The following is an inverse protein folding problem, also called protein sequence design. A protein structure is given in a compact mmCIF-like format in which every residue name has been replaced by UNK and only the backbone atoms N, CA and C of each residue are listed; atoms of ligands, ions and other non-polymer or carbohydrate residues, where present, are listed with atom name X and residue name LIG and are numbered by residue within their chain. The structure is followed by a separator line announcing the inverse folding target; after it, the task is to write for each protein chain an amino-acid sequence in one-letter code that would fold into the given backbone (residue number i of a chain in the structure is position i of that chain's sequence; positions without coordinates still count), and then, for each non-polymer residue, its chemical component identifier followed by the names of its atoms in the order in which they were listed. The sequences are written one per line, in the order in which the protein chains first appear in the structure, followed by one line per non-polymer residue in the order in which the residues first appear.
data_IF_849737695784
#
_entry.id   IF_849737695784
#
_cell.length_a   1.000
_cell.length_b   1.000
_cell.length_c   1.000
_cell.angle_alpha   90.00
_cell.angle_beta   90.00
_cell.angle_gamma   90.00
#
_symmetry.space_group_name_H-M   'P 1'
#
loop_
_entity.id
_entity.type
_entity.pdbx_description
1 polymer ?
#
# COMPACT_ATOMS: atom_id res chain seq x y z
N UNK A 1 -12.90 -45.90 -44.32
CA UNK A 1 -13.40 -45.47 -42.95
C UNK A 1 -13.61 -45.83 -41.77
N UNK A 2 -13.80 -44.76 -40.55
CA UNK A 2 -12.76 -45.23 -39.35
C UNK A 2 -13.23 -46.10 -38.62
N UNK A 3 -12.10 -46.39 -37.73
CA UNK A 3 -12.39 -46.75 -36.11
C UNK A 3 -12.27 -45.40 -35.49
N UNK A 4 -13.55 -45.51 -35.01
CA UNK A 4 -13.54 -44.76 -33.52
C UNK A 4 -12.49 -45.39 -32.49
N UNK A 5 -11.63 -44.70 -32.34
CA UNK A 5 -11.23 -45.18 -30.70
C UNK A 5 -11.81 -44.48 -29.49
N UNK A 6 -12.13 -45.13 -28.58
CA UNK A 6 -13.15 -44.93 -27.84
C UNK A 6 -12.62 -43.75 -26.59
N UNK A 7 -13.23 -43.23 -26.00
CA UNK A 7 -13.34 -42.06 -24.99
C UNK A 7 -12.98 -42.88 -24.11
N UNK A 8 -11.81 -43.06 -23.23
CA UNK A 8 -11.57 -43.68 -22.46
C UNK A 8 -11.71 -42.71 -21.30
N UNK A 9 -12.96 -43.21 -20.61
CA UNK A 9 -13.62 -42.48 -19.49
C UNK A 9 -12.51 -42.78 -18.25
N UNK A 10 -11.60 -41.53 -17.45
CA UNK A 10 -10.94 -41.26 -16.59
C UNK A 10 -11.35 -41.98 -15.18
N UNK A 11 -10.75 -42.81 -14.73
CA UNK A 11 -11.35 -43.30 -13.30
C UNK A 11 -11.98 -42.90 -12.58
N UNK A 12 -13.53 -42.38 -11.90
CA UNK A 12 -13.85 -41.69 -10.73
C UNK A 12 -13.13 -40.94 -9.41
N UNK A 13 -11.88 -41.90 -9.37
CA UNK A 13 -10.69 -42.09 -8.50
C UNK A 13 -10.06 -40.43 -8.47
N UNK A 14 -9.68 -40.40 -10.09
CA UNK A 14 -8.72 -39.29 -9.99
C UNK A 14 -9.48 -38.00 -10.07
N UNK A 15 -10.65 -37.92 -10.41
CA UNK A 15 -11.37 -36.70 -10.17
C UNK A 15 -11.36 -36.39 -8.75
N UNK A 16 -11.65 -37.08 -7.50
CA UNK A 16 -11.80 -37.65 -6.31
C UNK A 16 -10.87 -36.69 -5.19
N UNK A 17 -9.59 -37.27 -5.98
CA UNK A 17 -7.90 -37.21 -5.60
C UNK A 17 -7.82 -35.41 -6.00
N UNK A 18 -8.13 -35.41 -7.22
CA UNK A 18 -8.34 -33.65 -7.91
C UNK A 18 -9.18 -32.82 -6.96
N UNK A 19 -10.50 -33.29 -6.86
CA UNK A 19 -11.36 -32.47 -5.80
C UNK A 19 -10.64 -32.01 -4.57
N UNK A 20 -10.13 -33.27 -3.44
CA UNK A 20 -9.44 -33.26 -2.27
C UNK A 20 -7.80 -32.47 -2.37
N UNK A 21 -7.17 -32.23 -3.54
CA UNK A 21 -6.20 -31.60 -3.50
C UNK A 21 -6.77 -30.06 -3.94
N UNK A 22 -7.85 -29.29 -5.18
CA UNK A 22 -8.31 -28.40 -4.63
C UNK A 22 -9.09 -27.81 -3.15
N UNK A 23 -9.68 -28.46 -2.80
CA UNK A 23 -10.22 -28.63 -1.49
C UNK A 23 -9.04 -28.44 0.18
N UNK A 24 -7.77 -28.91 -0.10
CA UNK A 24 -6.68 -28.71 0.50
C UNK A 24 -5.68 -27.25 0.03
N UNK A 25 -5.86 -27.16 -1.01
CA UNK A 25 -5.04 -26.04 -1.55
C UNK A 25 -5.52 -24.61 -0.84
N UNK A 26 -7.22 -24.77 -1.46
CA UNK A 26 -7.80 -23.52 -0.57
C UNK A 26 -8.09 -23.64 0.86
N UNK A 27 -7.61 -24.39 1.78
CA UNK A 27 -7.70 -24.36 3.41
C UNK A 27 -6.52 -24.08 3.73
N UNK A 28 -5.41 -24.66 3.04
CA UNK A 28 -3.85 -24.02 3.41
C UNK A 28 -4.14 -22.66 2.63
N UNK A 29 -4.34 -22.18 1.57
CA UNK A 29 -4.49 -20.38 1.03
C UNK A 29 -4.87 -19.67 2.34
N UNK A 30 -5.71 -20.35 3.25
CA UNK A 30 -7.09 -19.36 3.48
C UNK A 30 -5.88 -19.08 5.08
N UNK A 31 -5.23 -20.77 5.51
CA UNK A 31 -4.30 -20.33 6.80
C UNK A 31 -3.26 -19.68 6.51
N UNK A 32 -2.77 -19.55 5.30
CA UNK A 32 -1.60 -18.40 5.28
C UNK A 32 -2.25 -17.30 5.58
N UNK A 33 -3.58 -16.78 4.51
CA UNK A 33 -4.17 -15.71 5.08
C UNK A 33 -4.19 -15.02 6.17
N UNK A 34 -4.57 -16.01 7.18
CA UNK A 34 -4.77 -15.96 8.46
C UNK A 34 -3.70 -15.36 9.28
N UNK A 35 -2.85 -16.01 8.70
CA UNK A 35 -0.94 -16.23 9.43
C UNK A 35 -0.65 -15.11 8.79
N UNK A 36 -0.94 -14.40 7.75
CA UNK A 36 -0.49 -13.09 7.58
C UNK A 36 -0.57 -11.97 8.03
N UNK A 37 -2.34 -12.30 8.32
CA UNK A 37 -3.31 -11.26 9.44
C UNK A 37 -2.78 -11.06 10.67
N UNK A 38 -2.33 -11.91 11.53
CA UNK A 38 -1.84 -12.38 12.58
C UNK A 38 -0.54 -11.85 12.73
N UNK A 39 0.45 -11.52 11.76
CA UNK A 39 1.41 -11.00 12.16
C UNK A 39 1.89 -9.91 11.53
N UNK A 40 0.94 -8.96 10.59
CA UNK A 40 0.28 -7.62 10.87
C UNK A 40 -0.02 -7.61 11.74
N UNK A 41 -1.46 -7.64 12.59
CA UNK A 41 -1.76 -7.48 13.90
C UNK A 41 -0.35 -7.31 14.98
N UNK A 42 -0.01 -8.88 14.83
CA UNK A 42 1.35 -8.58 15.66
C UNK A 42 2.34 -7.14 15.94
N UNK A 43 2.53 -7.09 14.56
CA UNK A 43 3.62 -5.00 14.58
C UNK A 43 2.89 -4.40 15.04
N UNK A 44 1.58 -4.33 14.99
CA UNK A 44 0.58 -3.38 15.42
C UNK A 44 0.96 -3.44 16.76
N UNK A 45 0.42 -4.35 17.34
CA UNK A 45 0.86 -4.43 18.83
C UNK A 45 2.16 -4.34 19.13
N UNK A 46 2.87 -4.91 19.17
CA UNK A 46 4.32 -4.84 19.14
C UNK A 46 5.18 -3.07 19.79
N UNK A 47 4.40 -2.65 18.76
CA UNK A 47 4.98 -1.03 18.57
C UNK A 47 3.82 0.08 19.25
N UNK A 48 2.69 -0.88 20.14
CA UNK A 48 2.17 -0.14 21.20
C UNK A 48 0.83 0.94 19.96
N UNK A 49 0.68 0.55 19.00
CA UNK A 49 -0.30 0.84 17.70
C UNK A 49 -1.64 0.20 17.61
N UNK A 50 -2.60 0.99 18.02
CA UNK A 50 -4.00 0.29 17.80
C UNK A 50 -4.50 0.73 16.57
N UNK A 51 -4.95 -0.17 15.86
CA UNK A 51 -5.26 -0.23 14.69
C UNK A 51 -6.63 0.06 14.40
N UNK A 52 -6.89 0.98 13.61
CA UNK A 52 -8.27 1.65 13.34
C UNK A 52 -9.64 0.80 13.39
N UNK A 53 -10.61 1.09 14.34
CA UNK A 53 -11.85 0.69 14.27
C UNK A 53 -13.00 0.70 13.11
N UNK A 54 -13.16 -0.48 12.73
CA UNK A 54 -14.12 -0.51 12.05
C UNK A 54 -15.02 1.13 11.95
N UNK A 55 -15.36 1.58 11.02
CA UNK A 55 -16.47 3.00 10.41
C UNK A 55 -17.57 2.46 10.68
N UNK A 56 -18.50 2.66 11.56
CA UNK A 56 -20.04 2.38 11.98
C UNK A 56 -20.27 3.20 11.30
N UNK A 57 -21.27 3.22 9.93
CA UNK A 57 -22.68 4.13 9.98
C UNK A 57 -23.78 3.64 10.95
N UNK A 58 -23.70 5.01 11.95
CA UNK A 58 -24.56 4.92 12.84
C UNK A 58 -25.54 5.58 12.42
N UNK A 59 -26.98 5.65 11.99
CA UNK A 59 -28.15 6.47 11.58
C UNK A 59 -28.45 7.29 12.70
N UNK A 60 -27.30 7.97 13.54
CA UNK A 60 -27.82 9.26 13.42
C UNK A 60 -27.13 10.30 12.92
N UNK A 61 -27.53 11.59 12.69
CA UNK A 61 -26.44 12.80 11.94
C UNK A 61 -25.26 13.56 12.56
N UNK A 62 -25.29 12.78 13.59
CA UNK A 62 -23.62 13.57 14.48
C UNK A 62 -22.96 12.70 13.98
N UNK A 63 -22.30 12.46 12.44
CA UNK A 63 -21.21 11.88 11.94
C UNK A 63 -19.81 12.41 12.58
N UNK A 64 -19.82 13.34 12.76
CA UNK A 64 -18.63 14.05 12.91
C UNK A 64 -17.18 13.16 13.97
N UNK A 65 -17.67 12.04 14.99
CA UNK A 65 -17.08 11.38 16.01
C UNK A 65 -17.02 10.19 15.68
N UNK A 66 -16.37 9.44 14.53
CA UNK A 66 -16.10 8.23 14.61
C UNK A 66 -14.32 8.16 14.34
N UNK A 67 -14.15 8.68 13.16
CA UNK A 67 -12.60 8.72 13.10
C UNK A 67 -11.95 9.81 13.76
N UNK A 68 -12.52 10.82 14.19
CA UNK A 68 -11.69 11.51 15.54
C UNK A 68 -11.84 11.11 16.89
N UNK A 69 -12.42 10.00 16.89
CA UNK A 69 -12.07 8.97 18.21
C UNK A 69 -10.76 7.81 18.04
N UNK A 70 -9.98 8.23 16.72
CA UNK A 70 -9.07 7.50 16.60
C UNK A 70 -8.01 7.96 17.67
N UNK A 71 -7.06 7.44 18.28
CA UNK A 71 -5.98 7.76 19.27
C UNK A 71 -4.91 8.40 17.96
N UNK A 72 -4.53 9.14 18.78
CA UNK A 72 -3.60 10.33 18.45
C UNK A 72 -2.06 9.72 18.64
N UNK A 73 -1.69 9.02 17.11
CA UNK A 73 -0.55 8.30 17.30
C UNK A 73 0.24 8.08 16.06
N UNK A 74 0.13 9.67 15.52
CA UNK A 74 1.00 10.37 14.81
C UNK A 74 2.14 9.35 14.85
N UNK A 75 3.25 9.86 15.83
CA UNK A 75 4.92 9.80 15.72
C UNK A 75 4.92 8.55 15.73
N UNK A 76 3.66 7.18 16.80
CA UNK A 76 4.03 5.63 16.63
C UNK A 76 4.19 5.24 15.07
N UNK A 77 2.92 5.89 14.18
CA UNK A 77 3.05 5.26 12.50
C UNK A 77 4.62 5.85 12.00
N UNK A 78 4.86 6.88 12.06
CA UNK A 78 5.56 7.77 11.73
C UNK A 78 7.13 6.82 11.58
N UNK A 79 7.14 6.36 13.08
CA UNK A 79 8.27 5.50 13.40
C UNK A 79 8.16 4.00 13.04
N UNK A 80 7.17 4.03 12.48
CA UNK A 80 7.39 2.16 11.58
C UNK A 80 8.59 2.65 10.13
N UNK A 81 8.53 3.51 9.97
CA UNK A 81 9.25 3.93 8.51
C UNK A 81 10.33 4.40 8.56
N UNK A 82 11.73 3.90 7.50
CA UNK A 82 12.70 5.12 7.68
C UNK A 82 12.86 6.32 7.70
N UNK A 83 13.21 7.27 8.37
CA UNK A 83 13.54 8.71 7.82
C UNK A 83 13.47 9.29 6.65
N UNK A 84 14.14 8.46 5.25
CA UNK A 84 14.28 8.90 4.00
C UNK A 84 12.53 8.13 3.78
N UNK A 85 12.26 6.80 4.13
CA UNK A 85 10.53 6.77 3.63
C UNK A 85 9.61 7.36 3.93
N UNK A 86 9.88 8.26 5.16
CA UNK A 86 8.96 8.70 5.98
C UNK A 86 8.68 10.35 5.08
N UNK A 87 9.59 11.09 4.46
CA UNK A 87 9.88 12.11 3.64
C UNK A 87 9.15 11.93 2.27
N UNK A 88 9.19 10.91 2.13
CA UNK A 88 8.03 10.43 0.63
C UNK A 88 6.74 10.29 0.92
N UNK A 89 6.37 9.44 2.24
CA UNK A 89 5.02 9.53 2.48
C UNK A 89 4.42 11.12 2.99
N UNK A 90 4.90 11.46 3.74
CA UNK A 90 4.88 12.93 3.82
C UNK A 90 4.82 13.79 2.96
N UNK A 91 5.40 14.05 1.88
CA UNK A 91 5.53 14.52 0.47
C UNK A 91 4.12 13.88 0.03
N UNK A 92 3.68 12.84 -0.24
CA UNK A 92 2.78 12.35 -0.76
C UNK A 92 1.15 12.56 0.08
N UNK A 93 0.94 12.58 1.46
CA UNK A 93 -0.19 13.00 1.71
C UNK A 93 -0.02 14.54 1.70
N UNK A 94 0.66 15.37 1.82
CA UNK A 94 0.70 16.95 1.37
C UNK A 94 -0.15 16.96 -0.36
N UNK A 95 0.42 16.24 -0.73
CA UNK A 95 -0.13 16.08 -2.68
C UNK A 95 -1.96 15.85 -2.48
N UNK A 96 -2.35 14.54 -1.62
CA UNK A 96 -3.71 14.22 -1.58
C UNK A 96 -4.31 14.81 -0.39
N UNK A 97 -3.84 15.24 0.52
CA UNK A 97 -4.10 16.35 1.52
C UNK A 97 -3.59 18.13 1.33
N UNK A 98 -3.57 18.63 0.36
CA UNK A 98 -3.31 20.13 0.02
C UNK A 98 -2.82 20.73 1.31
N UNK A 99 -1.53 21.55 1.23
CA UNK A 99 -1.77 22.16 2.87
C UNK A 99 -2.77 23.07 2.66
N UNK A 100 -3.60 23.13 3.78
CA UNK A 100 -4.48 23.94 4.44
C UNK A 100 -4.04 23.96 5.56
N UNK A 101 -3.98 25.95 4.81
CA UNK A 101 -3.93 26.85 6.23
C UNK A 101 -4.84 27.07 7.26
N UNK A 102 -5.53 25.87 7.43
CA UNK A 102 -6.54 25.94 8.65
C UNK A 102 -7.11 25.53 9.65
N UNK A 103 -7.33 25.10 10.86
CA UNK A 103 -7.48 24.19 11.88
C UNK A 103 -7.48 23.01 11.58
N UNK A 104 -6.84 21.69 11.95
CA UNK A 104 -6.77 20.37 11.84
C UNK A 104 -8.29 19.55 12.07
N UNK A 105 -8.98 20.44 12.85
CA UNK A 105 -10.42 19.92 12.53
C UNK A 105 -11.56 20.50 11.72
N UNK A 106 -10.42 20.85 10.28
CA UNK A 106 -11.75 21.12 9.51
C UNK A 106 -12.49 19.67 8.17
N UNK A 107 -13.19 19.79 8.72
CA UNK A 107 -14.17 18.46 7.72
C UNK A 107 -14.38 18.67 6.52
N UNK A 108 -13.52 17.22 5.94
CA UNK A 108 -13.72 16.94 4.38
C UNK A 108 -14.91 15.81 4.48
N UNK A 109 -15.94 16.39 3.66
CA UNK A 109 -17.00 15.42 3.16
C UNK A 109 -16.41 14.52 2.17
N UNK A 110 -15.96 13.00 2.38
CA UNK A 110 -15.48 12.23 1.13
C UNK A 110 -16.55 10.66 0.77
N UNK A 111 -16.78 10.47 -0.07
CA UNK A 111 -17.53 9.43 -0.12
C UNK A 111 -17.13 7.47 0.57
N UNK A 112 -18.06 7.11 0.73
CA UNK A 112 -16.97 6.10 1.58
C UNK A 112 -16.48 5.05 1.05
N UNK A 113 -16.97 4.82 -0.60
CA UNK A 113 -16.41 3.81 -1.49
C UNK A 113 -15.09 4.80 -1.31
N UNK A 114 -14.72 6.47 -2.09
CA UNK A 114 -13.32 7.14 -2.14
C UNK A 114 -12.73 7.00 -0.87
N UNK A 115 -12.92 6.67 0.56
CA UNK A 115 -12.07 6.65 1.12
C UNK A 115 -11.47 5.37 1.42
N UNK A 116 -12.34 4.23 1.17
CA UNK A 116 -12.19 2.75 1.04
C UNK A 116 -10.70 2.49 -0.47
N UNK A 117 -10.93 2.99 -1.36
CA UNK A 117 -10.05 3.44 -2.60
C UNK A 117 -9.01 3.72 -2.19
N UNK A 118 -8.86 4.75 -1.21
CA UNK A 118 -7.86 5.68 -0.79
C UNK A 118 -6.80 4.90 0.84
N UNK A 119 -7.69 4.29 1.45
CA UNK A 119 -7.42 3.05 1.87
C UNK A 119 -6.32 2.05 1.20
N UNK A 120 -7.43 1.18 0.33
CA UNK A 120 -6.29 0.60 -0.26
C UNK A 120 -5.25 0.85 -1.48
N UNK A 121 -5.28 1.78 -2.04
CA UNK A 121 -3.91 2.60 -2.94
C UNK A 121 -2.92 2.97 -1.28
N UNK A 122 -3.39 3.52 0.06
CA UNK A 122 -2.24 3.46 0.33
C UNK A 122 -1.31 2.68 0.85
N UNK A 123 -2.21 1.16 1.15
CA UNK A 123 -1.72 -0.03 1.66
C UNK A 123 -0.64 -0.43 0.42
N UNK A 124 -1.06 -0.56 -0.38
CA UNK A 124 -0.23 -0.67 -1.99
C UNK A 124 1.47 0.37 -2.18
N UNK A 125 0.46 1.04 -1.91
CA UNK A 125 2.02 2.14 -1.33
C UNK A 125 2.83 2.19 -0.64
N UNK A 126 2.60 1.55 0.61
CA UNK A 126 3.15 1.39 1.75
C UNK A 126 3.90 0.24 1.71
N UNK A 127 3.31 -0.81 1.19
CA UNK A 127 4.39 -2.18 0.25
C UNK A 127 5.29 -1.83 -1.12
N UNK A 128 4.85 -0.86 -1.48
CA UNK A 128 5.57 -0.55 -2.68
C UNK A 128 7.07 0.21 -2.18
N UNK A 129 6.73 1.15 -1.16
CA UNK A 129 7.81 2.14 -0.38
C UNK A 129 8.84 0.99 0.11
N UNK A 130 8.19 0.16 0.84
CA UNK A 130 9.32 -0.41 1.53
C UNK A 130 9.79 -1.55 1.14
N UNK A 131 9.51 -1.63 -0.24
CA UNK A 131 10.53 -2.73 -0.94
C UNK A 131 11.70 -2.06 -1.85
N UNK A 132 11.32 -1.02 -2.00
CA UNK A 132 12.54 0.26 -2.52
C UNK A 132 13.42 0.91 -1.42
N UNK A 133 12.78 1.30 -0.27
CA UNK A 133 13.50 1.56 0.71
C UNK A 133 14.67 0.27 1.81
N UNK A 134 13.79 -1.01 1.53
CA UNK A 134 15.10 -1.85 1.41
C UNK A 134 15.94 -1.93 0.95
N UNK A 135 15.71 -1.96 -0.40
CA UNK A 135 16.81 -2.48 -1.69
C UNK A 135 17.79 -0.59 -1.51
N UNK A 136 17.11 0.30 -1.67
CA UNK A 136 17.94 1.43 -1.53
C UNK A 136 18.70 1.21 0.06
N UNK A 137 18.80 0.94 1.21
CA UNK A 137 19.32 0.53 2.18
C UNK A 137 20.13 -0.53 2.03
N UNK A 138 19.87 -1.40 1.73
CA UNK A 138 20.97 -2.59 0.74
C UNK A 138 22.28 -1.64 0.22
N UNK A 139 21.64 -1.03 -1.31
CA UNK A 139 22.55 -0.50 -1.83
C UNK A 139 23.71 0.68 -1.31
N UNK A 140 22.88 1.19 -0.63
CA UNK A 140 23.70 2.02 -0.02
C UNK A 140 24.75 1.65 1.09
N UNK A 141 24.18 0.29 1.73
CA UNK A 141 25.56 -0.05 2.68
C UNK A 141 26.38 -1.21 2.09
N UNK A 142 26.19 -0.88 0.66
CA UNK A 142 27.09 -1.84 -0.08
C UNK A 142 27.85 -1.15 -0.89
N UNK A 143 27.79 0.48 -0.67
CA UNK A 143 28.05 1.60 -1.20
C UNK A 143 27.88 0.68 -2.85
N UNK A 144 26.89 0.25 -4.05
CA UNK A 144 26.63 0.21 -4.78
C UNK A 144 25.49 1.23 -5.51
N UNK A 145 25.42 2.61 -4.73
CA UNK A 145 24.26 3.88 -5.00
C UNK A 145 24.64 4.01 -6.31
N UNK A 146 23.98 4.65 -7.09
CA UNK A 146 23.92 5.17 -8.43
C UNK A 146 24.71 6.42 -8.13
N UNK A 147 25.54 6.70 -9.11
CA UNK A 147 26.18 8.41 -8.61
C UNK A 147 25.21 8.98 -9.79
N UNK A 148 24.29 9.87 -8.67
CA UNK A 148 23.54 10.79 -10.01
C UNK A 148 24.03 12.35 -10.41
N UNK A 149 25.03 11.72 -10.08
CA UNK A 149 25.86 13.40 -11.06
C UNK A 149 26.00 12.60 -12.70
N UNK A 150 25.55 11.10 -12.92
CA UNK A 150 26.17 10.82 -14.01
C UNK A 150 24.50 10.85 -14.97
N UNK A 151 23.59 10.95 -14.63
CA UNK A 151 22.25 10.98 -15.24
C UNK A 151 21.83 11.97 -15.95
N UNK A 152 22.03 12.28 -17.21
CA UNK A 152 21.68 13.36 -18.02
C UNK A 152 20.60 12.70 -18.74
N UNK A 153 19.53 13.61 -18.48
CA UNK A 153 17.91 13.87 -19.53
C UNK A 153 17.34 12.40 -19.62
N UNK A 154 17.41 11.15 -19.10
CA UNK A 154 16.39 10.21 -19.24
C UNK A 154 14.72 10.62 -19.04
N UNK A 155 14.36 11.88 -18.36
CA UNK A 155 13.53 12.22 -17.98
C UNK A 155 12.11 12.42 -18.57
N UNK A 156 12.41 12.39 -20.23
CA UNK A 156 11.39 12.84 -20.90
C UNK A 156 10.18 11.69 -21.85
N UNK A 157 10.71 10.38 -21.36
CA UNK A 157 10.45 9.19 -21.79
C UNK A 157 9.85 8.18 -20.93
N UNK A 158 9.48 8.42 -19.43
CA UNK A 158 8.63 7.80 -18.69
C UNK A 158 7.19 7.75 -18.51
N UNK A 159 6.62 7.17 -19.40
CA UNK A 159 4.83 6.88 -19.38
C UNK A 159 4.66 6.73 -18.47
N UNK A 160 3.76 7.74 -17.91
CA UNK A 160 3.15 7.50 -16.36
C UNK A 160 2.06 5.61 -16.31
N UNK A 161 2.96 4.86 -15.26
CA UNK A 161 2.07 3.93 -15.45
C UNK A 161 0.74 3.84 -14.81
N UNK A 162 -0.56 3.35 -15.62
CA UNK A 162 -1.67 3.91 -15.14
C UNK A 162 -2.01 3.42 -13.80
N UNK A 163 -1.25 2.66 -13.01
CA UNK A 163 -2.26 1.94 -11.93
C UNK A 163 -1.99 2.81 -10.79
N UNK A 164 -0.80 3.63 -10.78
CA UNK A 164 -0.36 4.55 -9.59
C UNK A 164 -1.02 6.41 -9.85
N UNK A 165 -1.95 6.89 -9.80
CA UNK A 165 -2.08 7.58 -10.61
C UNK A 165 -1.19 9.04 -8.94
N UNK A 166 0.66 9.25 -9.81
CA UNK A 166 1.66 9.76 -9.46
C UNK A 166 1.69 10.98 -10.09
N UNK A 167 0.87 11.87 -10.12
CA UNK A 167 0.73 13.37 -9.97
C UNK A 167 1.63 13.83 -9.37
N UNK A 168 2.29 13.08 -8.08
CA UNK A 168 2.99 13.34 -6.84
C UNK A 168 4.63 13.32 -7.01
N UNK A 169 4.97 12.13 -7.56
CA UNK A 169 6.07 12.13 -7.87
C UNK A 169 7.31 12.93 -9.20
N UNK A 170 6.06 13.33 -10.33
CA UNK A 170 6.78 14.03 -11.35
C UNK A 170 6.59 15.81 -10.64
N UNK A 171 5.93 15.86 -9.84
CA UNK A 171 6.04 17.99 -9.70
C UNK A 171 7.01 17.96 -8.18
N UNK A 172 8.12 17.00 -8.24
CA UNK A 172 8.87 17.39 -7.01
C UNK A 172 10.16 18.39 -8.40
N UNK A 173 10.09 19.64 -8.81
CA UNK A 173 11.08 19.77 -9.49
C UNK A 173 12.34 19.76 -8.28
N UNK A 174 13.82 19.74 -8.30
CA UNK A 174 14.64 20.08 -7.82
C UNK A 174 14.72 21.94 -7.41
N UNK A 175 14.33 22.31 -6.45
CA UNK A 175 14.17 23.75 -6.29
C UNK A 175 15.41 23.99 -6.95
N UNK A 176 15.41 24.42 -7.96
CA UNK A 176 16.49 25.31 -8.85
C UNK A 176 16.96 26.42 -8.18
N UNK A 177 17.14 26.17 -7.05
CA UNK A 177 18.25 27.53 -6.41
C UNK A 177 19.69 27.94 -6.84
N UNK A 178 19.31 28.72 -8.17
CA UNK A 178 20.59 28.97 -8.56
C UNK A 178 21.42 29.37 -7.48
N UNK A 179 22.36 28.64 -7.61
CA UNK A 179 24.07 29.42 -7.18
C UNK A 179 25.27 28.42 -7.76
N UNK A 180 25.46 29.66 -9.08
CA UNK A 180 26.86 29.67 -9.13
C UNK A 180 27.97 29.75 -8.35
N UNK A 181 28.30 29.15 -7.49
CA UNK A 181 29.14 29.12 -6.82
C UNK A 181 30.37 28.21 -6.57
N UNK A 182 31.80 28.75 -7.53
CA UNK A 182 32.76 28.21 -7.48
C UNK A 182 33.64 28.00 -6.33
N UNK A 183 33.86 26.44 -6.53
CA UNK A 183 35.40 25.93 -5.66
C UNK A 183 34.66 25.41 -4.21
N UNK A 184 34.58 23.93 -4.02
CA UNK A 184 34.45 23.64 -2.80
C UNK A 184 34.57 21.91 -2.76
N UNK A 185 35.64 21.16 -2.46
CA UNK A 185 35.23 19.59 -2.08
C UNK A 185 34.10 19.29 -1.43
N UNK A 186 33.10 19.49 -2.52
CA UNK A 186 31.71 18.09 -2.32
C UNK A 186 31.83 16.92 -1.90
N UNK A 187 31.86 16.83 -0.44
CA UNK A 187 31.76 15.34 0.20
C UNK A 187 30.46 14.78 -0.68
N UNK A 188 30.72 13.60 -1.25
CA UNK A 188 30.15 12.45 -1.83
C UNK A 188 28.11 12.95 -1.39
N UNK A 189 27.99 13.59 -2.31
CA UNK A 189 26.14 14.04 -1.96
C UNK A 189 25.85 12.25 -2.33
N UNK A 190 25.54 11.73 -1.36
CA UNK A 190 24.83 10.31 -1.20
C UNK A 190 23.42 10.60 -2.18
N UNK A 191 23.45 9.61 -2.42
CA UNK A 191 21.97 9.44 -3.61
C UNK A 191 21.12 9.19 -2.61
N UNK A 192 19.87 10.36 -2.67
CA UNK A 192 18.77 10.27 -1.39
C UNK A 192 18.00 9.42 -2.24
N UNK A 193 16.94 8.85 -1.05
CA UNK A 193 15.84 7.73 -1.70
C UNK A 193 15.15 8.40 -2.67
N UNK A 194 14.52 9.33 -2.94
CA UNK A 194 13.69 10.34 -3.93
C UNK A 194 14.66 9.99 -4.61
N UNK A 195 16.01 10.84 -5.02
CA UNK A 195 16.69 10.34 -6.38
C UNK A 195 17.34 8.87 -6.82
N UNK A 196 17.09 8.17 -5.89
CA UNK A 196 17.23 6.38 -6.46
C UNK A 196 15.85 6.13 -6.59
N UNK A 197 14.41 6.38 -6.43
CA UNK A 197 13.42 6.06 -6.94
C UNK A 197 12.89 6.74 -8.60
N UNK A 198 13.69 8.01 -8.10
CA UNK A 198 13.38 8.78 -9.78
C UNK A 198 14.58 7.59 -10.83
N UNK A 199 15.70 7.27 -10.28
CA UNK A 199 16.79 6.46 -10.75
C UNK A 199 16.52 5.03 -11.95
N UNK A 200 15.01 4.23 -10.99
CA UNK A 200 14.70 3.13 -11.38
C UNK A 200 13.76 3.30 -13.01
N UNK A 201 14.33 2.45 -13.36
CA UNK A 201 13.18 1.71 -14.99
C UNK A 201 12.00 1.77 -14.02
N UNK A 202 11.18 2.23 -15.20
CA UNK A 202 9.48 1.51 -15.43
C UNK A 202 9.25 0.59 -14.67
N UNK A 203 9.83 -0.31 -15.32
CA UNK A 203 9.34 -2.01 -15.35
C UNK A 203 10.01 -2.42 -13.49
N UNK A 204 11.10 -2.02 -12.92
CA UNK A 204 11.84 -2.31 -11.86
C UNK A 204 10.80 -1.44 -10.74
N UNK A 205 9.97 -0.41 -10.71
CA UNK A 205 9.37 0.30 -10.33
C UNK A 205 7.99 -0.52 -10.12
N UNK A 206 7.34 -1.12 -11.88
CA UNK A 206 6.06 -2.13 -11.89
C UNK A 206 6.64 -3.29 -10.75
N UNK A 207 6.97 -3.82 -11.07
CA UNK A 207 7.84 -5.02 -9.87
C UNK A 207 8.03 -4.81 -8.53
N UNK A 208 8.22 -3.66 -7.72
CA UNK A 208 8.02 -3.19 -7.12
C UNK A 208 6.63 -2.80 -6.30
N UNK A 209 5.74 -2.16 -7.13
CA UNK A 209 4.49 -2.19 -6.86
C UNK A 209 3.55 -3.64 -6.94
N UNK A 210 4.15 -4.07 -7.61
CA UNK A 210 3.47 -5.24 -7.81
C UNK A 210 2.89 -6.54 -6.31
N UNK A 211 1.92 -6.85 -5.73
CA UNK A 211 1.83 -7.59 -4.69
C UNK A 211 2.31 -8.64 -4.98
N UNK A 212 2.91 -10.06 -4.53
CA UNK A 212 2.72 -10.72 -5.19
C UNK A 212 2.56 -12.14 -4.85
N UNK A 213 1.58 -12.32 -3.97
CA UNK A 213 0.64 -13.51 -2.87
C UNK A 213 -0.76 -12.92 -3.35
N UNK A 214 -1.44 -13.94 -3.83
CA UNK A 214 -2.47 -13.86 -3.87
C UNK A 214 -3.60 -13.70 -2.44
N UNK A 215 -2.94 -14.64 -1.67
CA UNK A 215 -3.21 -14.32 -0.23
C UNK A 215 -2.70 -12.67 0.31
N UNK A 216 -1.99 -11.87 0.17
CA UNK A 216 -1.62 -10.74 0.51
C UNK A 216 -2.29 -9.75 -0.22
N UNK A 217 -3.25 -9.91 -1.30
CA UNK A 217 -4.34 -9.37 -1.73
C UNK A 217 -5.52 -9.76 -1.40
N UNK A 218 -5.80 -10.80 -0.52
CA UNK A 218 -6.88 -11.32 0.04
C UNK A 218 -7.09 -10.61 1.66
N UNK A 219 -5.72 -10.49 2.36
CA UNK A 219 -5.53 -9.52 3.24
C UNK A 219 -5.74 -8.55 3.24
N UNK A 220 -5.30 -7.53 2.24
CA UNK A 220 -5.31 -6.20 2.14
C UNK A 220 -7.21 -5.97 1.36
N UNK A 221 -7.83 -6.95 0.75
CA UNK A 221 -9.12 -7.03 0.25
C UNK A 221 -9.93 -6.83 2.03
N UNK A 222 -9.60 -8.05 2.52
CA UNK A 222 -10.73 -8.35 3.80
C UNK A 222 -10.49 -7.10 4.86
N UNK A 223 -9.56 -6.57 4.60
CA UNK A 223 -8.70 -5.27 6.01
C UNK A 223 -10.18 -4.64 5.36
N UNK A 224 -9.73 -3.70 4.19
CA UNK A 224 -10.26 -2.75 3.28
C UNK A 224 -12.05 -3.43 3.68
N UNK A 225 -12.48 -4.36 3.81
CA UNK A 225 -14.16 -4.39 4.21
C UNK A 225 -14.28 -4.80 5.32
N UNK A 226 -13.73 -5.01 6.36
CA UNK A 226 -13.76 -4.61 7.07
C UNK A 226 -13.54 -3.56 8.17
N UNK A 227 -13.08 -2.62 7.26
CA UNK A 227 -12.98 -1.13 7.87
C UNK A 227 -14.13 -0.52 7.49
N UNK A 228 -14.55 -0.58 6.02
CA UNK A 228 -15.68 0.03 5.93
C UNK A 228 -17.06 -0.64 5.29
N UNK A 229 -17.12 -1.84 5.62
CA UNK A 229 -18.34 -3.08 5.31
C UNK A 229 -17.94 -3.23 3.51
N UNK A 230 -18.83 -4.16 3.53
CA UNK A 230 -19.11 -4.84 2.18
C UNK A 230 -20.71 -3.86 1.70
N UNK A 231 -19.92 -4.08 0.42
CA UNK A 231 -20.90 -3.06 -0.92
C UNK A 231 -22.15 -3.98 -1.22
N UNK A 232 -22.93 -4.77 0.18
CA UNK A 232 -23.72 -5.29 -0.27
C UNK A 232 -25.03 -4.69 -0.41
N UNK A 233 -25.96 -4.20 -1.76
CA UNK A 233 -27.35 -4.05 -0.93
C UNK A 233 -28.08 -4.83 -0.94
N UNK A 234 -29.17 -4.16 0.42
CA UNK A 234 -30.09 -5.33 0.73
C UNK A 234 -30.81 -6.12 0.45
N UNK A 235 -30.53 -6.45 -1.18
CA UNK A 235 -31.47 -7.04 -2.25
C UNK A 235 -30.46 -8.15 -2.97
N UNK A 236 -29.48 -8.17 -2.93
CA UNK A 236 -28.55 -8.64 -3.22
C UNK A 236 -28.44 -8.57 -4.71
N UNK A 237 -28.90 -7.60 -5.10
CA UNK A 237 -28.25 -6.70 -6.55
C UNK A 237 -26.90 -6.29 -6.83
N UNK A 238 -26.47 -6.08 -7.79
CA UNK A 238 -24.97 -5.51 -7.72
C UNK A 238 -25.59 -3.95 -8.85
N UNK A 239 -26.63 -3.50 -7.66
CA UNK A 239 -27.29 -1.95 -7.81
C UNK A 239 -26.91 -0.86 -6.84
N UNK A 240 -26.43 0.00 -7.19
CA UNK A 240 -26.42 1.08 -6.64
C UNK A 240 -26.11 1.32 -5.33
N UNK A 241 -24.52 1.07 -4.57
CA UNK A 241 -24.54 1.38 -3.46
C UNK A 241 -25.16 2.82 -2.68
N UNK A 242 -26.03 3.24 -1.58
CA UNK A 242 -25.71 4.42 -1.31
C UNK A 242 -24.54 5.01 -0.96
N UNK A 243 -23.83 5.99 -1.24
CA UNK A 243 -22.28 6.23 -1.44
C UNK A 243 -22.17 7.16 0.17
N UNK A 244 -21.88 6.56 1.34
CA UNK A 244 -22.97 6.98 2.39
C UNK A 244 -21.70 8.46 2.52
N UNK A 245 -22.19 9.37 2.27
CA UNK A 245 -20.93 10.39 2.80
C UNK A 245 -20.21 10.30 4.19
N UNK A 246 -19.11 10.52 4.38
CA UNK A 246 -18.72 10.57 5.62
C UNK A 246 -17.96 11.69 5.92
N UNK A 247 -17.53 12.57 7.10
CA UNK A 247 -17.47 12.92 7.54
C UNK A 247 -15.61 13.06 8.04
N UNK A 248 -14.48 13.28 7.62
CA UNK A 248 -13.21 13.11 8.04
C UNK A 248 -12.88 14.33 8.21
N UNK A 249 -12.18 14.74 9.53
CA UNK A 249 -10.94 15.54 9.34
C UNK A 249 -10.14 15.00 8.88
N UNK A 250 -9.32 16.37 8.09
CA UNK A 250 -8.00 16.34 8.21
C UNK A 250 -6.80 15.58 8.76
N UNK A 251 -6.68 15.56 10.17
CA UNK A 251 -5.90 14.79 10.64
C UNK A 251 -6.72 13.05 10.71
N UNK A 252 -7.74 12.82 10.68
CA UNK A 252 -8.39 11.39 10.54
C UNK A 252 -8.01 10.87 9.23
N UNK A 253 -7.87 11.46 8.06
CA UNK A 253 -7.58 11.11 7.15
C UNK A 253 -5.76 11.22 6.69
N UNK A 254 -5.19 11.43 7.52
CA UNK A 254 -3.80 11.61 7.70
C UNK A 254 -3.80 10.25 8.91
N UNK A 255 -4.38 10.33 9.47
CA UNK A 255 -4.03 9.35 10.68
C UNK A 255 -4.16 7.48 9.77
N UNK A 256 -4.92 7.73 8.88
CA UNK A 256 -5.97 6.39 7.72
C UNK A 256 -5.04 6.44 7.18
N UNK A 257 -4.15 7.51 6.39
CA UNK A 257 -3.29 6.97 5.33
C UNK A 257 -2.09 6.66 6.04
N UNK A 258 -0.98 7.16 7.29
CA UNK A 258 -0.24 6.19 7.87
C UNK A 258 -0.43 4.93 8.34
N UNK A 259 -1.54 4.88 8.90
CA UNK A 259 -2.17 3.40 9.36
C UNK A 259 -1.71 2.39 8.24
N UNK A 260 -2.46 3.12 6.99
CA UNK A 260 -2.64 2.07 5.94
C UNK A 260 -1.37 1.84 5.06
N UNK A 261 0.01 2.88 4.97
CA UNK A 261 1.01 2.63 4.62
C UNK A 261 1.99 1.89 5.89
N UNK A 262 1.47 2.01 7.10
CA UNK A 262 2.24 1.18 7.94
C UNK A 262 1.88 -0.57 7.82
N UNK A 263 0.45 -0.41 7.80
CA UNK A 263 0.31 -1.78 7.30
C UNK A 263 0.60 -2.61 5.69
N UNK A 264 1.07 -1.95 4.81
CA UNK A 264 1.25 -2.37 3.54
C UNK A 264 2.94 -2.73 3.65
N UNK A 265 3.58 -1.86 4.82
CA UNK A 265 5.40 -1.93 4.93
C UNK A 265 4.91 -3.50 5.67
N UNK A 266 4.50 -3.57 6.53
CA UNK A 266 4.44 -4.82 7.23
C UNK A 266 3.78 -5.96 6.40
N UNK A 267 2.85 -5.65 5.53
CA UNK A 267 2.51 -6.82 5.17
C UNK A 267 3.48 -7.21 3.49
N UNK A 268 4.55 -6.45 3.56
CA UNK A 268 5.88 -6.78 2.90
C UNK A 268 6.90 -8.23 4.09
N UNK A 269 6.83 -7.35 4.99
CA UNK A 269 7.51 -8.27 6.38
C UNK A 269 7.11 -9.61 6.16
N UNK A 270 5.70 -9.38 6.32
CA UNK A 270 5.05 -10.55 6.33
C UNK A 270 4.89 -11.96 5.41
N UNK A 271 4.69 -11.36 4.15
CA UNK A 271 4.57 -12.28 3.26
C UNK A 271 6.43 -12.24 2.92
N UNK A 272 7.56 -12.06 2.95
CA UNK A 272 8.67 -12.55 3.00
C UNK A 272 8.79 -13.90 3.92
N UNK A 273 8.51 -13.31 5.44
CA UNK A 273 8.38 -14.02 6.38
C UNK A 273 7.79 -15.92 5.97
N UNK A 274 6.68 -15.71 5.56
CA UNK A 274 5.92 -16.76 5.70
C UNK A 274 6.39 -17.65 4.20
N UNK A 275 6.74 -16.97 3.17
CA UNK A 275 7.97 -17.11 2.08
C UNK A 275 8.78 -17.85 2.28
N UNK A 276 9.61 -17.51 3.57
CA UNK A 276 10.44 -17.93 4.07
C UNK A 276 10.38 -19.64 5.09
N UNK A 277 9.54 -19.76 5.41
CA UNK A 277 8.90 -20.73 6.30
C UNK A 277 8.07 -21.69 5.11
N UNK A 278 7.31 -21.44 4.44
CA UNK A 278 6.05 -22.36 3.80
C UNK A 278 6.39 -22.65 2.21
N UNK A 279 7.36 -21.76 1.71
CA UNK A 279 7.56 -22.05 -0.04
C UNK A 279 8.75 -23.32 0.35
#
# INVERSE_FOLDING_TARGET
MPRKEEDASKPPGDLLYKRIAEVKYKERRKEIEDIMYCLIVQKFMDRDISMIPKLIASSSPDVITQIDTIPRQESKLESVHSSDALEIIQSHLSLISPPFVGPRSTIVQRSKLKLRELYAVSIMYGYYLKRVDERYQLERSMNTLPNVKKLPNMFNDVKPNPFWFLESLVQITPDDGDRYGEGGDAAEKDCDLKSYVMYLDPETLQSYATIRSKEAVAVIKKQTEALFGWPEADDGSLGAVNDEIVTVTFQGLAMLILEATAFGSFLWDSQGYVESKYH
#
